data_IF_546258435637
#
_entry.id   IF_546258435637
#
_cell.length_a   1.000
_cell.length_b   1.000
_cell.length_c   1.000
_cell.angle_alpha   90.00
_cell.angle_beta   90.00
_cell.angle_gamma   90.00
#
_symmetry.space_group_name_H-M   'P 1'
#
loop_
_entity.id
_entity.type
_entity.pdbx_description
1 polymer ?
#
# COMPACT_ATOMS: atom_id res chain seq x y z
N UNK A 1 61.67 -57.11 -5.10
CA UNK A 1 61.53 -57.99 -4.38
C UNK A 1 60.98 -57.71 -2.68
N UNK A 2 60.48 -58.48 -2.12
CA UNK A 2 59.59 -59.88 -2.37
C UNK A 2 58.74 -60.12 -1.51
N UNK A 3 57.21 -60.18 -1.37
CA UNK A 3 56.30 -60.42 -0.21
C UNK A 3 55.14 -60.24 -0.71
N UNK A 4 54.98 -60.70 -2.18
CA UNK A 4 54.29 -61.00 -3.01
C UNK A 4 53.36 -62.48 -2.34
N UNK A 5 51.93 -62.75 -2.20
CA UNK A 5 51.12 -64.06 -2.86
C UNK A 5 51.75 -64.73 -1.28
N UNK A 6 50.21 -64.67 -0.31
CA UNK A 6 49.64 -65.82 -0.05
C UNK A 6 48.64 -64.92 0.80
N UNK A 7 47.25 -66.01 0.66
CA UNK A 7 45.96 -65.56 1.28
C UNK A 7 45.06 -64.61 -0.08
N UNK A 8 45.67 -64.97 -1.28
CA UNK A 8 44.40 -65.74 -2.04
C UNK A 8 44.47 -66.95 -1.89
N UNK A 9 43.14 -67.85 -1.30
CA UNK A 9 43.23 -69.14 -1.73
C UNK A 9 42.43 -69.58 0.03
N UNK A 10 41.66 -69.26 1.04
CA UNK A 10 40.89 -69.40 1.47
C UNK A 10 39.50 -69.22 0.99
N UNK A 11 38.97 -69.41 -0.26
CA UNK A 11 37.91 -70.86 -0.14
C UNK A 11 36.36 -69.81 0.50
N UNK A 12 35.68 -69.41 -0.29
CA UNK A 12 35.19 -70.25 -1.38
C UNK A 12 34.08 -71.19 -1.31
N UNK A 13 34.40 -71.81 0.13
CA UNK A 13 33.21 -72.64 -0.10
C UNK A 13 32.62 -73.24 1.46
N UNK A 14 31.82 -71.74 1.47
CA UNK A 14 30.88 -72.11 2.41
C UNK A 14 29.56 -71.86 1.70
N UNK A 15 28.98 -72.47 0.26
CA UNK A 15 28.16 -72.59 -0.30
C UNK A 15 27.00 -73.09 0.70
N UNK A 16 26.13 -72.25 0.29
CA UNK A 16 24.81 -72.49 1.19
C UNK A 16 23.85 -73.52 1.69
N UNK A 17 23.58 -72.56 3.20
CA UNK A 17 22.37 -73.18 3.25
C UNK A 17 21.55 -72.35 4.47
N UNK A 18 20.08 -72.17 4.45
CA UNK A 18 19.38 -71.63 5.27
C UNK A 18 19.43 -69.82 6.22
N UNK A 19 18.50 -69.10 6.15
CA UNK A 19 16.90 -69.35 5.76
C UNK A 19 16.32 -67.55 6.41
N UNK A 20 15.78 -67.41 5.58
CA UNK A 20 14.41 -66.36 5.95
C UNK A 20 14.46 -65.56 7.68
N UNK A 21 14.17 -64.71 6.90
CA UNK A 21 13.39 -63.73 7.90
C UNK A 21 14.37 -62.42 8.64
N UNK A 22 14.29 -61.26 8.66
CA UNK A 22 14.15 -60.20 10.09
C UNK A 22 14.44 -58.51 9.31
N UNK A 23 14.00 -57.68 9.14
CA UNK A 23 14.30 -56.61 9.60
C UNK A 23 14.27 -55.55 7.96
N UNK A 24 12.91 -55.65 7.23
CA UNK A 24 12.62 -54.36 6.95
C UNK A 24 12.20 -53.20 7.88
N UNK A 25 13.79 -52.06 7.86
CA UNK A 25 13.37 -50.49 8.60
C UNK A 25 14.76 -49.86 8.32
N UNK A 26 14.48 -49.08 6.78
CA UNK A 26 15.74 -48.23 6.68
C UNK A 26 14.91 -47.16 5.38
N UNK A 27 13.84 -47.05 5.35
CA UNK A 27 13.18 -46.67 4.16
C UNK A 27 11.94 -45.26 4.49
N UNK A 28 12.06 -45.10 5.59
CA UNK A 28 11.20 -43.55 6.00
C UNK A 28 11.76 -42.74 6.62
N UNK A 29 13.07 -41.48 6.67
CA UNK A 29 12.81 -40.24 7.40
C UNK A 29 13.23 -38.93 6.56
N UNK A 30 12.62 -39.04 4.98
CA UNK A 30 13.48 -37.53 4.45
C UNK A 30 12.60 -37.37 3.68
N UNK A 31 11.41 -37.39 3.72
CA UNK A 31 10.08 -37.05 2.97
C UNK A 31 9.19 -36.07 3.61
N UNK A 32 9.49 -35.11 4.48
CA UNK A 32 8.44 -33.98 4.67
C UNK A 32 9.01 -32.97 5.48
N UNK A 33 9.97 -32.41 4.60
CA UNK A 33 10.06 -30.67 5.07
C UNK A 33 10.29 -30.08 4.14
N UNK A 34 8.94 -29.66 2.93
CA UNK A 34 9.07 -28.49 2.35
C UNK A 34 7.96 -28.30 1.85
N UNK A 35 7.01 -28.56 2.37
CA UNK A 35 5.65 -27.92 2.24
C UNK A 35 5.12 -27.31 3.69
N UNK A 36 5.74 -26.13 3.93
CA UNK A 36 5.10 -25.10 4.19
C UNK A 36 6.06 -23.57 4.05
N UNK A 37 6.92 -23.08 2.84
CA UNK A 37 7.36 -22.12 2.93
C UNK A 37 6.31 -21.48 1.75
N UNK A 38 5.39 -20.28 2.17
CA UNK A 38 4.56 -19.99 0.81
C UNK A 38 5.60 -19.01 -0.35
N UNK A 39 5.58 -19.82 -1.71
CA UNK A 39 5.69 -19.36 -2.43
C UNK A 39 5.90 -17.32 -2.59
N UNK A 40 6.85 -17.08 -2.76
CA UNK A 40 6.94 -15.42 -3.24
C UNK A 40 5.86 -14.68 -3.72
N UNK A 41 5.13 -15.55 -4.81
CA UNK A 41 4.27 -15.71 -5.91
C UNK A 41 2.74 -15.34 -4.85
N UNK A 42 2.20 -16.63 -4.35
CA UNK A 42 1.00 -16.79 -3.40
C UNK A 42 0.79 -15.00 -2.76
N UNK A 43 2.10 -14.37 -2.17
CA UNK A 43 2.80 -13.42 -1.46
C UNK A 43 2.19 -12.09 -2.20
N UNK A 44 2.84 -12.19 -3.85
CA UNK A 44 2.70 -11.28 -4.59
C UNK A 44 0.44 -11.05 -4.99
N UNK A 45 -0.05 -12.32 -5.07
CA UNK A 45 -1.56 -12.05 -5.53
C UNK A 45 -2.69 -11.91 -4.44
N UNK A 46 -1.86 -11.78 -3.27
CA UNK A 46 -2.55 -11.10 -1.90
C UNK A 46 -2.39 -9.75 -1.65
N UNK A 47 -1.13 -8.96 -2.31
CA UNK A 47 -1.02 -8.23 -2.23
C UNK A 47 -2.51 -6.68 -2.71
N UNK A 48 -3.05 -5.95 -2.38
CA UNK A 48 -4.18 -4.98 -2.58
C UNK A 48 -3.61 -3.59 -3.49
N UNK A 49 -3.32 -3.23 -4.98
CA UNK A 49 -3.10 -2.58 -5.52
C UNK A 49 -4.51 -1.61 -5.74
N UNK A 50 -3.90 -0.35 -5.52
CA UNK A 50 -5.18 1.11 -5.63
C UNK A 50 -4.72 1.89 -6.65
N UNK A 51 -5.90 1.98 -7.53
CA UNK A 51 -5.01 3.27 -8.95
C UNK A 51 -4.86 4.40 -8.40
N UNK A 52 -4.53 5.07 -8.58
CA UNK A 52 -4.34 7.15 -8.09
C UNK A 52 -4.44 7.28 -9.94
N UNK A 53 -5.34 8.48 -9.91
CA UNK A 53 -5.08 9.59 -10.95
C UNK A 53 -4.62 10.82 -9.81
N UNK A 54 -3.25 11.33 -10.54
CA UNK A 54 -3.24 12.36 -9.45
C UNK A 54 -3.51 13.72 -10.34
N UNK A 55 -3.94 14.49 -10.15
CA UNK A 55 -4.52 16.27 -10.54
C UNK A 55 -3.46 16.74 -10.43
N UNK A 56 -2.96 17.77 -10.85
CA UNK A 56 -1.76 18.58 -10.74
C UNK A 56 -2.06 20.49 -11.23
N UNK A 57 -2.59 21.13 -10.10
CA UNK A 57 -2.99 22.53 -10.67
C UNK A 57 -1.75 23.09 -10.87
N UNK A 58 -2.09 23.61 -12.09
CA UNK A 58 -1.13 24.76 -12.47
C UNK A 58 -1.27 26.24 -12.88
N UNK A 59 -0.30 27.50 -12.37
CA UNK A 59 -0.78 28.86 -12.40
C UNK A 59 0.18 28.86 -13.71
N UNK A 60 0.00 29.87 -14.10
CA UNK A 60 0.67 30.55 -15.93
C UNK A 60 1.51 29.10 -16.16
N UNK A 61 0.66 27.82 -16.48
CA UNK A 61 1.12 26.92 -17.32
C UNK A 61 2.40 26.20 -16.40
N UNK A 62 2.81 26.68 -15.20
CA UNK A 62 3.66 26.04 -14.09
C UNK A 62 2.78 25.21 -13.29
N UNK A 63 3.41 23.79 -12.76
CA UNK A 63 2.74 23.27 -11.62
C UNK A 63 2.91 23.67 -10.33
N UNK A 64 2.29 24.06 -9.53
CA UNK A 64 2.20 24.59 -8.19
C UNK A 64 3.15 24.11 -7.38
N UNK A 65 2.88 22.25 -7.36
CA UNK A 65 3.80 21.18 -6.68
C UNK A 65 4.69 20.70 -7.66
N UNK A 66 6.33 20.62 -7.55
CA UNK A 66 6.77 20.18 -8.41
C UNK A 66 6.64 18.40 -8.39
N UNK A 67 7.37 18.16 -9.60
CA UNK A 67 7.02 16.36 -9.79
C UNK A 67 7.98 15.76 -8.71
N UNK A 68 9.28 16.30 -7.81
CA UNK A 68 10.29 15.60 -7.00
C UNK A 68 9.15 15.62 -5.95
N UNK A 69 8.14 16.28 -5.45
CA UNK A 69 7.53 16.22 -4.45
C UNK A 69 6.54 15.85 -4.12
N UNK A 70 5.57 15.23 -5.61
CA UNK A 70 4.90 14.52 -5.61
C UNK A 70 4.92 13.16 -5.45
N UNK A 71 6.11 12.36 -6.48
CA UNK A 71 7.02 11.37 -6.33
C UNK A 71 7.27 10.72 -4.64
N UNK A 72 7.91 12.38 -4.17
CA UNK A 72 8.77 11.60 -2.56
C UNK A 72 6.95 11.47 -1.75
N UNK A 73 5.49 11.91 -2.37
CA UNK A 73 4.67 11.79 -0.85
C UNK A 73 4.14 10.89 -1.62
N UNK A 74 4.15 10.26 -3.02
CA UNK A 74 3.84 8.83 -3.25
C UNK A 74 4.92 7.71 -2.69
N UNK A 75 6.33 7.66 -2.68
CA UNK A 75 6.73 7.11 -2.51
C UNK A 75 6.84 6.31 -0.54
N UNK A 76 6.52 8.12 0.08
CA UNK A 76 6.41 7.50 1.66
C UNK A 76 5.46 6.78 1.51
N UNK A 77 4.04 7.25 0.81
CA UNK A 77 2.91 6.34 1.01
C UNK A 77 2.98 4.79 0.66
N UNK A 78 3.36 4.80 0.30
CA UNK A 78 3.97 3.02 -0.38
C UNK A 78 4.40 2.64 0.48
N UNK A 79 5.64 3.30 0.92
CA UNK A 79 6.66 3.05 2.40
C UNK A 79 5.75 2.02 3.19
N UNK A 80 4.85 3.07 3.71
CA UNK A 80 4.20 2.73 5.11
C UNK A 80 2.75 1.71 4.93
N UNK A 81 2.63 1.64 3.78
CA UNK A 81 1.11 1.04 2.95
C UNK A 81 1.68 -0.32 2.80
N UNK A 82 2.66 -0.59 2.54
CA UNK A 82 3.46 -1.98 2.03
C UNK A 82 3.97 -2.74 2.87
N UNK A 83 3.97 -2.70 4.46
CA UNK A 83 3.89 -3.33 5.48
C UNK A 83 2.75 -3.83 5.59
N UNK A 84 1.25 -3.14 5.08
CA UNK A 84 0.01 -4.27 5.24
C UNK A 84 -0.35 -4.80 3.70
N UNK A 85 0.32 -5.13 2.77
CA UNK A 85 0.27 -5.29 1.30
C UNK A 85 -0.88 -4.70 0.79
N UNK A 86 -0.75 -3.16 0.66
CA UNK A 86 -1.29 -2.36 -0.42
C UNK A 86 -0.39 -1.10 -0.68
N UNK A 87 -0.45 -1.35 -1.86
CA UNK A 87 0.17 -0.38 -2.47
C UNK A 87 -0.35 0.67 -3.96
N UNK A 88 -0.35 2.17 -3.73
CA UNK A 88 -0.92 2.98 -4.60
C UNK A 88 -0.05 2.68 -6.07
N UNK A 89 -0.94 2.71 -6.80
CA UNK A 89 -0.08 2.90 -8.18
C UNK A 89 -0.75 4.02 -9.06
N UNK A 90 0.46 4.63 -9.35
CA UNK A 90 0.07 6.09 -10.11
C UNK A 90 -0.16 5.54 -11.98
N UNK A 91 -1.41 5.47 -12.35
CA UNK A 91 -1.83 5.32 -13.55
C UNK A 91 -1.68 6.69 -14.45
N UNK A 92 -2.20 7.89 -13.96
CA UNK A 92 -1.81 9.22 -14.46
C UNK A 92 -1.72 9.95 -13.65
N UNK A 93 -0.84 11.07 -13.97
CA UNK A 93 -1.03 12.47 -13.76
C UNK A 93 -0.96 13.52 -14.90
N UNK A 94 -1.86 14.09 -14.50
CA UNK A 94 -2.91 15.01 -15.31
C UNK A 94 -2.92 16.75 -14.81
N UNK A 95 -2.26 17.55 -15.92
CA UNK A 95 -2.27 18.74 -15.15
C UNK A 95 -3.46 19.50 -15.24
N UNK A 96 -3.90 20.70 -14.26
CA UNK A 96 -4.91 21.24 -13.89
C UNK A 96 -5.09 22.53 -13.81
N UNK A 97 -5.99 23.52 -15.00
CA UNK A 97 -5.59 24.56 -14.95
C UNK A 97 -6.58 25.08 -14.28
N UNK A 98 -6.30 26.09 -13.03
CA UNK A 98 -7.18 26.74 -12.27
C UNK A 98 -7.67 25.39 -10.88
N UNK A 99 -8.27 25.60 -9.82
CA UNK A 99 -8.44 25.09 -8.77
C UNK A 99 -7.31 24.93 -8.14
N UNK A 100 -6.74 25.87 -8.30
CA UNK A 100 -5.03 25.85 -7.32
C UNK A 100 -5.08 25.94 -5.81
N UNK A 101 -6.45 26.69 -5.20
CA UNK A 101 -7.01 26.37 -3.87
C UNK A 101 -8.62 26.06 -3.20
N UNK A 102 -8.11 25.36 -2.15
CA UNK A 102 -9.60 24.94 -1.85
C UNK A 102 -9.94 25.23 -0.33
N UNK A 103 -11.00 26.31 -0.53
CA UNK A 103 -11.56 27.34 0.71
C UNK A 103 -12.69 27.20 1.01
N UNK A 104 -13.83 26.74 -0.39
CA UNK A 104 -15.47 26.51 0.05
C UNK A 104 -15.35 25.07 -0.39
N UNK A 105 -16.71 24.69 -0.10
CA UNK A 105 -17.61 23.69 -0.60
C UNK A 105 -17.58 23.61 -1.87
N UNK A 106 -17.81 24.31 -2.48
CA UNK A 106 -18.06 24.80 -4.40
C UNK A 106 -16.69 24.27 -5.06
N UNK A 107 -15.85 24.90 -4.66
CA UNK A 107 -14.23 24.77 -4.94
C UNK A 107 -14.35 22.88 -4.96
N UNK A 108 -14.49 22.63 -3.63
CA UNK A 108 -14.58 21.07 -3.62
C UNK A 108 -15.40 19.89 -4.06
N UNK A 109 -16.13 20.96 -5.19
CA UNK A 109 -17.53 20.18 -6.12
C UNK A 109 -16.89 20.92 -7.23
N UNK A 110 -15.87 21.66 -7.54
CA UNK A 110 -15.71 21.23 -9.09
C UNK A 110 -14.24 21.21 -8.89
N UNK A 111 -13.38 21.00 -8.31
CA UNK A 111 -12.88 19.31 -8.13
C UNK A 111 -13.17 18.22 -8.27
N UNK A 112 -13.82 17.54 -7.65
CA UNK A 112 -15.02 16.25 -7.74
C UNK A 112 -15.23 16.17 -9.06
N UNK A 113 -15.99 17.21 -10.19
CA UNK A 113 -16.39 17.23 -11.32
C UNK A 113 -15.55 17.21 -12.11
N UNK A 114 -14.42 17.30 -12.28
CA UNK A 114 -13.08 16.87 -12.92
C UNK A 114 -12.66 15.56 -13.14
N UNK A 115 -12.70 15.06 -11.60
CA UNK A 115 -12.29 13.34 -12.09
C UNK A 115 -13.13 12.47 -12.50
N UNK A 116 -12.58 11.92 -14.03
CA UNK A 116 -13.07 10.76 -14.50
C UNK A 116 -13.63 9.66 -13.71
N UNK A 117 -14.89 9.31 -13.57
CA UNK A 117 -15.10 7.97 -13.41
C UNK A 117 -14.34 6.53 -13.92
N UNK A 118 -13.23 6.31 -13.48
CA UNK A 118 -12.05 5.74 -14.36
C UNK A 118 -11.90 4.21 -13.26
N UNK A 119 -12.27 4.37 -11.43
CA UNK A 119 -11.69 3.25 -10.99
C UNK A 119 -10.43 4.19 -9.80
N UNK A 120 -10.10 5.10 -10.16
CA UNK A 120 -9.03 5.38 -9.63
C UNK A 120 -9.20 6.29 -8.56
N UNK A 121 -8.35 6.23 -7.58
CA UNK A 121 -8.27 7.37 -6.20
C UNK A 121 -7.97 8.71 -7.25
N UNK A 122 -8.82 9.56 -6.99
CA UNK A 122 -8.31 11.19 -7.46
C UNK A 122 -7.48 11.66 -6.12
N UNK A 123 -6.70 12.62 -6.61
CA UNK A 123 -5.47 13.03 -5.73
C UNK A 123 -5.28 14.54 -6.27
N UNK A 124 -5.68 15.86 -5.75
CA UNK A 124 -5.25 16.94 -6.33
C UNK A 124 -4.38 17.74 -5.48
N UNK A 125 -3.20 17.92 -5.99
CA UNK A 125 -2.19 18.58 -5.55
C UNK A 125 -2.50 20.08 -5.80
N UNK A 126 -2.60 20.66 -5.07
CA UNK A 126 -2.75 22.29 -5.12
C UNK A 126 -2.04 23.30 -4.08
N UNK A 127 -2.16 24.60 -4.59
CA UNK A 127 -1.61 25.19 -3.91
C UNK A 127 -1.66 25.40 -2.11
N UNK A 128 -2.84 25.58 -2.48
CA UNK A 128 -4.05 25.45 -0.79
C UNK A 128 -5.08 24.96 -0.50
N UNK A 129 -4.90 24.56 1.03
CA UNK A 129 -6.27 24.31 1.33
C UNK A 129 -6.76 24.34 2.58
N UNK A 130 -7.89 25.53 3.01
CA UNK A 130 -8.43 25.39 4.13
C UNK A 130 -9.61 24.96 4.22
N UNK A 131 -9.58 24.95 5.76
CA UNK A 131 -11.40 24.59 6.52
C UNK A 131 -12.14 25.48 6.76
N UNK A 132 -13.37 25.33 5.89
CA UNK A 132 -14.31 26.01 6.41
C UNK A 132 -14.76 26.22 7.52
N UNK A 133 -15.20 25.54 8.89
CA UNK A 133 -15.45 25.89 10.60
C UNK A 133 -14.39 26.52 11.15
N UNK A 134 -14.75 27.63 11.55
CA UNK A 134 -14.02 28.74 12.24
C UNK A 134 -14.23 28.94 14.04
N UNK A 135 -12.77 28.34 14.52
CA UNK A 135 -12.78 28.38 15.71
C UNK A 135 -11.19 29.41 15.73
N UNK A 136 -10.69 30.23 15.63
CA UNK A 136 -9.75 31.57 15.53
C UNK A 136 -8.27 30.32 15.86
N UNK A 137 -8.09 31.08 13.88
CA UNK A 137 -6.66 30.35 14.01
C UNK A 137 -6.25 30.45 12.34
N UNK A 138 -5.10 30.07 11.90
CA UNK A 138 -4.60 29.92 10.40
C UNK A 138 -5.40 28.78 10.14
N UNK A 139 -6.02 28.79 8.87
CA UNK A 139 -7.24 27.78 8.79
C UNK A 139 -6.36 26.49 7.55
N UNK A 140 -5.11 26.77 7.36
CA UNK A 140 -4.70 26.29 6.17
C UNK A 140 -4.14 24.55 6.81
N UNK A 141 -4.66 23.77 5.80
CA UNK A 141 -4.28 22.08 6.13
C UNK A 141 -3.63 21.54 5.11
N UNK A 142 -2.52 20.54 5.17
CA UNK A 142 -1.49 20.30 4.57
C UNK A 142 -2.22 19.25 3.53
N UNK A 143 -3.39 18.72 3.78
CA UNK A 143 -4.28 17.72 3.54
C UNK A 143 -5.73 17.76 3.36
N UNK A 144 -6.76 17.37 2.88
CA UNK A 144 -8.07 17.29 3.31
C UNK A 144 -8.45 15.58 2.14
N UNK A 145 -9.28 14.64 2.82
CA UNK A 145 -10.17 13.80 2.41
C UNK A 145 -11.56 14.99 2.55
N UNK A 146 -12.54 13.81 1.46
CA UNK A 146 -13.90 14.10 1.60
C UNK A 146 -14.57 13.52 0.41
N UNK A 147 -15.45 13.38 1.37
CA UNK A 147 -16.91 12.12 0.13
C UNK A 147 -17.20 13.60 -0.47
N UNK A 148 -17.70 13.51 -2.02
CA UNK A 148 -18.90 14.41 -2.37
C UNK A 148 -20.32 14.20 -2.16
N UNK A 149 -20.82 15.02 -1.32
CA UNK A 149 -22.36 15.11 -1.02
C UNK A 149 -23.28 16.06 -2.15
N UNK A 150 -22.50 16.62 -3.02
CA UNK A 150 -23.54 17.55 -4.00
C UNK A 150 -25.21 16.10 -4.70
N UNK A 151 -25.33 17.38 -5.41
CA UNK A 151 -26.49 17.16 -6.53
C UNK A 151 -26.03 16.08 -7.30
N UNK A 152 -25.04 16.12 -7.92
CA UNK A 152 -24.36 15.10 -9.33
C UNK A 152 -24.34 13.30 -8.50
N UNK A 153 -25.45 12.98 -9.07
CA UNK A 153 -25.83 11.37 -9.01
C UNK A 153 -24.51 10.32 -9.13
N UNK A 154 -23.70 10.96 -10.42
CA UNK A 154 -22.83 10.57 -10.75
C UNK A 154 -21.67 10.32 -9.99
N UNK A 155 -21.90 11.07 -9.59
CA UNK A 155 -20.12 11.30 -8.20
C UNK A 155 -20.40 11.04 -6.82
N UNK A 156 -21.72 10.80 -6.62
CA UNK A 156 -22.49 10.84 -5.09
C UNK A 156 -21.63 9.97 -4.82
N UNK A 157 -21.15 10.54 -3.33
CA UNK A 157 -20.57 9.42 -2.47
C UNK A 157 -19.51 8.93 -2.77
N UNK A 158 -18.76 9.65 -3.49
CA UNK A 158 -17.28 9.17 -4.17
C UNK A 158 -16.39 10.19 -3.24
N UNK A 159 -15.03 9.37 -3.05
CA UNK A 159 -14.07 9.49 -2.55
C UNK A 159 -12.95 10.56 -2.77
N UNK A 160 -12.52 12.02 -2.63
CA UNK A 160 -11.32 12.47 -3.14
C UNK A 160 -10.18 12.74 -1.99
N UNK A 161 -9.01 13.12 -2.39
CA UNK A 161 -7.75 14.07 -2.12
C UNK A 161 -7.31 14.90 -2.06
N UNK A 162 -6.61 16.08 -1.31
CA UNK A 162 -6.16 16.70 -1.44
C UNK A 162 -4.71 17.39 -1.14
N UNK A 163 -3.89 17.78 -1.26
CA UNK A 163 -2.74 17.51 -0.78
C UNK A 163 -2.07 19.34 -1.36
N UNK A 164 -1.47 20.10 -0.77
CA UNK A 164 -1.10 21.41 -0.39
C UNK A 164 -0.14 21.25 -0.74
N UNK A 165 0.38 22.51 -1.35
CA UNK A 165 2.37 22.24 -1.88
C UNK A 165 3.26 22.21 -1.31
N UNK A 166 2.84 23.03 0.06
CA UNK A 166 3.85 22.82 1.06
C UNK A 166 3.63 21.80 2.28
N UNK A 167 3.12 21.04 1.74
CA UNK A 167 2.21 18.93 3.00
C UNK A 167 3.34 19.04 2.95
N UNK A 168 3.97 18.20 4.34
CA UNK A 168 5.01 17.04 4.99
C UNK A 168 4.22 16.00 3.15
N UNK A 169 5.66 15.17 3.40
CA UNK A 169 5.40 13.81 2.39
C UNK A 169 4.55 13.17 3.24
N UNK A 170 4.03 13.01 4.39
CA UNK A 170 2.97 11.96 4.93
C UNK A 170 1.95 12.05 4.86
N UNK A 171 1.26 13.62 4.41
CA UNK A 171 -0.06 14.32 4.13
C UNK A 171 -0.59 13.13 3.35
N UNK A 172 -0.05 12.51 2.18
CA UNK A 172 -0.73 11.86 1.17
C UNK A 172 -1.49 10.76 1.78
N UNK A 173 -0.52 9.66 2.97
CA UNK A 173 -0.64 8.78 3.22
C UNK A 173 -1.67 9.08 4.40
N UNK A 174 -1.43 9.73 5.04
CA UNK A 174 -3.19 10.40 6.07
C UNK A 174 -4.11 10.44 5.38
N UNK A 175 -3.94 11.60 4.57
CA UNK A 175 -5.35 11.37 3.48
C UNK A 175 -5.75 9.91 3.18
N UNK A 176 -5.08 9.01 2.82
CA UNK A 176 -5.24 7.53 2.15
C UNK A 176 -5.97 6.95 3.36
N UNK A 177 -5.62 7.26 4.58
CA UNK A 177 -5.76 6.44 5.22
C UNK A 177 -7.06 6.87 5.93
N UNK A 178 -7.75 8.14 5.59
CA UNK A 178 -9.22 8.75 6.14
C UNK A 178 -10.01 8.05 4.52
N UNK A 179 -9.31 7.87 3.31
CA UNK A 179 -10.10 7.07 2.69
C UNK A 179 -10.43 6.19 2.70
N UNK A 180 -9.58 5.10 3.17
CA UNK A 180 -9.74 3.69 3.86
C UNK A 180 -10.56 3.29 5.09
N UNK A 181 -11.11 4.06 5.79
CA UNK A 181 -11.74 4.27 6.98
C UNK A 181 -10.79 4.39 8.40
N UNK A 182 -9.98 4.93 8.39
CA UNK A 182 -9.65 5.42 9.64
C UNK A 182 -9.33 6.98 10.05
N UNK A 183 -10.15 6.73 11.58
CA UNK A 183 -10.33 8.27 12.10
C UNK A 183 -8.51 8.72 12.02
N UNK A 184 -9.26 9.84 12.68
CA UNK A 184 -8.10 10.90 13.65
C UNK A 184 -7.04 9.43 14.81
N UNK A 185 -5.96 9.75 15.10
CA UNK A 185 -5.53 9.25 16.10
C UNK A 185 -4.75 10.43 17.30
N UNK A 186 -4.84 10.53 18.53
CA UNK A 186 -4.33 11.21 19.38
C UNK A 186 -2.45 11.27 19.55
N UNK A 187 -2.18 10.01 19.42
CA UNK A 187 -0.75 9.71 19.38
C UNK A 187 0.56 10.09 18.43
N UNK A 188 1.39 10.93 18.77
CA UNK A 188 2.26 11.57 18.05
C UNK A 188 2.55 11.00 17.30
N UNK A 189 3.27 9.46 17.18
CA UNK A 189 4.01 8.51 16.32
C UNK A 189 2.92 8.03 15.29
N UNK A 190 1.77 8.56 15.47
CA UNK A 190 1.05 7.81 14.52
C UNK A 190 1.03 8.48 13.59
N UNK A 191 0.63 7.97 12.08
CA UNK A 191 0.12 8.71 10.82
C UNK A 191 -0.88 8.88 10.62
N UNK A 192 -1.96 8.99 11.47
CA UNK A 192 -3.63 9.66 11.46
C UNK A 192 -3.38 10.70 12.85
N UNK A 193 -2.49 11.05 13.04
CA UNK A 193 -2.31 12.05 13.91
C UNK A 193 -2.50 13.39 13.11
N UNK A 194 -3.18 14.23 13.85
CA UNK A 194 -3.02 15.66 13.03
C UNK A 194 -2.49 17.09 13.40
N UNK A 195 -1.39 15.98 14.63
CA UNK A 195 -0.63 16.97 15.54
C UNK A 195 0.68 16.98 14.97
N UNK A 196 1.73 17.50 15.17
CA UNK A 196 3.26 18.12 14.70
C UNK A 196 3.97 16.21 14.97
N UNK A 197 4.09 15.73 14.22
CA UNK A 197 3.99 13.91 14.30
C UNK A 197 5.70 14.13 14.98
N UNK A 198 5.76 12.79 15.29
CA UNK A 198 7.43 12.66 15.68
C UNK A 198 8.23 12.07 14.63
N UNK A 199 9.66 11.70 14.57
CA UNK A 199 10.15 11.69 13.61
C UNK A 199 10.32 10.51 12.76
N UNK A 200 9.54 9.53 13.30
CA UNK A 200 9.11 8.70 12.23
C UNK A 200 7.55 8.03 12.37
N UNK A 201 6.34 8.51 12.19
CA UNK A 201 5.04 7.98 12.42
C UNK A 201 4.99 7.01 11.46
N UNK A 202 3.90 5.57 12.48
CA UNK A 202 3.35 5.05 11.43
C UNK A 202 2.23 4.39 11.93
N UNK A 203 1.67 3.46 10.71
CA UNK A 203 0.30 3.28 11.57
C UNK A 203 0.51 1.76 12.18
N UNK A 204 -0.54 1.55 12.85
CA UNK A 204 -0.27 0.14 14.10
C UNK A 204 -0.70 -0.87 13.24
N UNK A 205 -0.72 -2.58 13.54
CA UNK A 205 -0.99 -3.29 12.91
C UNK A 205 -2.54 -3.30 12.43
N UNK A 206 -3.26 -2.65 13.60
CA UNK A 206 -5.11 -3.04 13.79
C UNK A 206 -5.27 -1.95 12.94
N UNK A 207 -4.72 -0.59 13.01
CA UNK A 207 -5.25 0.50 11.57
C UNK A 207 -4.77 -0.51 10.05
N UNK A 208 -3.43 -1.19 10.12
CA UNK A 208 -3.51 -2.19 9.12
C UNK A 208 -4.25 -2.86 8.62
N UNK A 209 -4.92 -3.89 9.55
CA UNK A 209 -6.10 -4.30 9.05
C UNK A 209 -7.11 -3.73 8.41
N UNK A 210 -7.38 -2.35 8.84
CA UNK A 210 -8.53 -1.46 8.50
C UNK A 210 -8.04 -0.99 7.22
N UNK A 211 -7.02 -0.73 7.16
CA UNK A 211 -6.76 0.59 6.00
C UNK A 211 -6.78 -1.11 4.38
N UNK A 212 -6.68 -2.55 4.83
CA UNK A 212 -6.86 -3.58 3.97
C UNK A 212 -8.31 -3.77 3.56
N UNK A 213 -8.90 -3.71 4.62
CA UNK A 213 -10.20 -3.89 4.50
C UNK A 213 -10.99 -2.56 3.65
N UNK A 214 -10.53 -1.32 4.29
CA UNK A 214 -10.70 -0.13 2.97
C UNK A 214 -10.43 -0.09 1.47
N UNK A 215 -9.28 -0.57 1.36
CA UNK A 215 -8.82 -0.51 -0.15
C UNK A 215 -9.26 -1.46 -0.64
N UNK A 216 -9.73 -2.97 -0.08
CA UNK A 216 -10.93 -3.50 -0.58
C UNK A 216 -12.22 -2.91 -0.91
N UNK A 217 -12.89 -2.62 -0.08
CA UNK A 217 -14.18 -2.18 0.12
C UNK A 217 -14.01 -0.97 -1.29
N UNK A 218 -13.27 -0.16 -1.03
CA UNK A 218 -12.90 0.86 -2.04
C UNK A 218 -13.09 0.39 -3.67
N UNK A 219 -12.10 -0.45 -3.81
CA UNK A 219 -11.95 -1.18 -5.21
C UNK A 219 -13.44 -1.91 -5.70
N UNK A 220 -14.17 -2.92 -4.79
CA UNK A 220 -15.62 -2.87 -4.85
C UNK A 220 -16.15 -2.37 -5.50
N UNK A 221 -16.62 -0.61 -4.80
CA UNK A 221 -17.43 0.43 -5.28
C UNK A 221 -17.16 0.94 -6.53
N UNK A 222 -15.29 1.05 -6.96
CA UNK A 222 -15.24 1.73 -7.83
C UNK A 222 -15.13 0.77 -9.32
N UNK A 223 -15.33 -0.27 -9.17
CA UNK A 223 -15.83 -1.01 -10.38
C UNK A 223 -17.45 -1.03 -10.28
N UNK A 224 -18.55 -0.65 -10.09
CA UNK A 224 -19.67 0.01 -10.34
C UNK A 224 -19.91 0.64 -10.75
#
# INVERSE_FOLDING_TARGET
>A
MTLKRELGDRARDWVRATARSGAAFALAFMTLLLILIPTRAEARERAIRVPLTIHVATDDGRSVVSESRILASVRRANRELAAFDVYLVVEKIVPMVGGTTIETSEQRFALARRAQRDGTVHVFFVDRVELTSARKGDRRVSGMHWRYHGLAKDIRAREYLAVAHNAPTTTLVHEVGHAFGLAHDSSEDNLMCSCRRGMDPAFTKGQGRRLRNGARRYLQRSRR
#
